data_IF_878538864809
#
_entry.id   IF_878538864809
#
_cell.length_a   1.000
_cell.length_b   1.000
_cell.length_c   1.000
_cell.angle_alpha   90.00
_cell.angle_beta   90.00
_cell.angle_gamma   90.00
#
_symmetry.space_group_name_H-M   'P 1'
#
loop_
_entity.id
_entity.type
_entity.pdbx_description
1 polymer ?
#
# COMPACT_ATOMS: atom_id res chain seq x y z
N UNK A 1 -3.38 1.32 3.98
CA UNK A 1 -4.88 0.38 3.45
C UNK A 1 -6.05 0.65 4.03
N UNK A 2 -7.22 -0.01 4.16
CA UNK A 2 -8.40 0.66 4.66
C UNK A 2 -8.07 -0.37 5.91
N UNK A 3 -7.60 -1.36 6.06
CA UNK A 3 -7.51 -2.41 7.49
C UNK A 3 -6.98 -1.44 8.15
N UNK A 4 -5.66 -1.08 7.99
CA UNK A 4 -4.94 0.17 9.06
C UNK A 4 -5.28 0.80 9.25
N UNK A 5 -6.47 2.13 8.85
CA UNK A 5 -7.49 2.71 8.94
C UNK A 5 -8.38 2.68 10.04
N UNK A 6 -8.98 0.97 9.95
CA UNK A 6 -9.73 0.32 10.96
C UNK A 6 -8.98 0.01 12.37
N UNK A 7 -7.67 -0.18 12.14
CA UNK A 7 -6.91 -0.81 13.25
C UNK A 7 -7.32 0.74 14.40
N UNK A 8 -7.44 1.86 14.00
CA UNK A 8 -7.31 3.42 14.54
C UNK A 8 -8.84 3.46 15.18
N UNK A 9 -9.63 2.55 15.17
CA UNK A 9 -10.90 2.60 15.28
C UNK A 9 -11.80 1.62 16.00
N UNK A 10 -12.70 2.09 16.84
CA UNK A 10 -13.50 1.54 17.68
C UNK A 10 -13.71 0.02 17.00
N UNK A 11 -14.48 -1.17 17.11
CA UNK A 11 -14.91 -2.22 15.83
C UNK A 11 -16.10 -1.97 15.74
N UNK A 12 -17.04 -1.11 16.51
CA UNK A 12 -18.63 -0.76 16.75
C UNK A 12 -18.43 0.71 15.52
N UNK A 13 -17.57 1.28 15.80
CA UNK A 13 -17.50 2.20 14.32
C UNK A 13 -16.79 1.97 12.92
N UNK A 14 -16.24 0.20 12.76
CA UNK A 14 -16.25 -0.07 11.77
C UNK A 14 -16.84 0.10 9.89
N UNK A 15 -17.71 -0.16 10.64
CA UNK A 15 -19.26 -0.25 9.02
C UNK A 15 -19.31 0.86 8.94
N UNK A 16 -19.23 2.12 9.77
CA UNK A 16 -19.68 3.57 9.13
C UNK A 16 -18.46 3.75 8.63
N UNK A 17 -16.86 3.00 8.84
CA UNK A 17 -15.70 4.09 7.89
C UNK A 17 -15.71 2.82 7.04
N UNK A 18 -15.86 1.87 6.81
CA UNK A 18 -16.12 1.28 5.52
C UNK A 18 -17.11 1.51 4.54
N UNK A 19 -17.95 2.11 5.37
CA UNK A 19 -19.37 2.95 3.96
C UNK A 19 -18.57 3.98 3.37
N UNK A 20 -17.70 4.82 4.47
CA UNK A 20 -17.05 6.25 4.01
C UNK A 20 -15.60 5.57 2.76
N UNK A 21 -15.82 4.55 2.93
CA UNK A 21 -14.51 4.30 1.91
C UNK A 21 -15.27 3.88 0.76
N UNK A 22 -15.55 3.03 0.88
CA UNK A 22 -16.74 2.27 -0.23
C UNK A 22 -17.56 3.52 -1.30
N UNK A 23 -18.04 4.78 -0.18
CA UNK A 23 -18.48 5.71 -0.85
C UNK A 23 -17.61 6.71 -1.94
N UNK A 24 -16.52 6.55 -1.25
CA UNK A 24 -15.29 7.76 -1.96
C UNK A 24 -14.63 7.47 -2.41
N UNK A 25 -14.27 5.95 -2.44
CA UNK A 25 -12.85 4.97 -3.35
C UNK A 25 -13.30 4.39 -4.25
N UNK A 26 -12.72 3.82 -4.72
CA UNK A 26 -12.75 2.59 -5.54
C UNK A 26 -12.00 1.26 -4.49
N UNK A 27 -12.40 0.87 -3.89
CA UNK A 27 -11.68 -0.17 -2.63
C UNK A 27 -11.65 -1.36 -3.85
N UNK A 28 -10.12 -1.59 -4.05
CA UNK A 28 -9.55 -2.63 -5.43
C UNK A 28 -9.30 -4.07 -3.62
N UNK A 29 -9.67 -4.78 -4.28
CA UNK A 29 -9.11 -6.66 -3.49
C UNK A 29 -7.73 -7.41 -4.15
N UNK A 30 -7.37 -7.56 -2.78
CA UNK A 30 -6.07 -8.55 -3.29
C UNK A 30 -6.69 -9.99 -3.96
N UNK A 31 -6.74 -10.31 -4.79
CA UNK A 31 -7.06 -10.83 -5.73
C UNK A 31 -5.94 -12.03 -6.07
N UNK A 32 -6.19 -12.98 -7.14
CA UNK A 32 -5.24 -13.80 -7.53
C UNK A 32 -4.41 -13.11 -8.73
N UNK A 33 -4.93 -11.88 -9.52
CA UNK A 33 -4.25 -11.86 -10.13
C UNK A 33 -3.08 -10.77 -9.75
N UNK A 34 -3.74 -9.53 -8.56
CA UNK A 34 -2.66 -9.58 -7.58
C UNK A 34 -1.86 -10.30 -6.69
N UNK A 35 -1.96 -11.33 -6.13
CA UNK A 35 -1.34 -12.49 -5.85
C UNK A 35 -0.35 -12.96 -6.37
N UNK A 36 -0.65 -13.21 -7.55
CA UNK A 36 0.80 -13.53 -8.42
C UNK A 36 1.54 -12.49 -8.81
N UNK A 37 0.83 -11.10 -9.14
CA UNK A 37 2.41 -9.99 -9.29
C UNK A 37 2.65 -9.74 -8.01
N UNK A 38 2.40 -9.81 -6.73
CA UNK A 38 3.33 -9.91 -5.37
C UNK A 38 4.23 -11.09 -5.77
N UNK A 39 3.27 -12.34 -5.98
CA UNK A 39 4.35 -13.39 -5.50
C UNK A 39 5.41 -13.16 -6.72
N UNK A 40 6.00 -12.74 -8.10
CA UNK A 40 7.02 -11.82 -8.72
C UNK A 40 7.74 -10.84 -8.40
N UNK A 41 7.27 -10.00 -7.51
CA UNK A 41 7.69 -8.57 -6.69
C UNK A 41 8.62 -9.57 -5.69
N UNK A 42 7.88 -10.55 -4.97
CA UNK A 42 8.42 -10.67 -4.12
C UNK A 42 9.82 -11.51 -4.23
N UNK A 43 9.58 -12.19 -4.78
CA UNK A 43 10.80 -13.36 -5.31
C UNK A 43 12.10 -12.34 -5.89
N UNK A 44 11.99 -11.32 -6.62
CA UNK A 44 12.46 -10.46 -7.41
C UNK A 44 13.15 -9.45 -6.36
N UNK A 45 12.90 -9.80 -4.94
CA UNK A 45 13.62 -8.50 -3.99
C UNK A 45 14.57 -9.53 -3.37
N UNK A 46 13.87 -10.59 -2.98
CA UNK A 46 14.17 -11.20 -1.47
C UNK A 46 15.40 -11.11 -1.50
N UNK A 47 16.71 -11.57 -2.95
CA UNK A 47 17.70 -11.18 -2.32
C UNK A 47 18.25 -10.08 -1.87
N UNK A 48 18.10 -9.02 -2.37
CA UNK A 48 18.18 -7.41 -2.14
C UNK A 48 17.98 -6.74 -0.46
N UNK A 49 16.47 -7.67 -0.17
CA UNK A 49 15.56 -7.05 0.89
C UNK A 49 17.11 -8.38 1.85
N UNK A 50 17.08 -9.47 1.67
CA UNK A 50 18.29 -10.07 2.61
C UNK A 50 19.73 -9.13 2.97
N UNK A 51 20.23 -8.96 1.71
CA UNK A 51 21.28 -8.20 1.85
C UNK A 51 21.24 -6.40 2.87
N UNK A 52 19.53 -6.11 2.64
CA UNK A 52 19.57 -4.30 3.19
C UNK A 52 19.60 -5.13 4.82
N UNK A 53 18.58 -6.17 4.93
CA UNK A 53 18.36 -6.40 6.32
C UNK A 53 19.88 -6.82 7.15
N UNK A 54 20.70 -7.74 6.09
CA UNK A 54 22.21 -7.99 7.12
C UNK A 54 23.12 -6.35 7.00
N UNK A 55 23.13 -5.73 6.30
CA UNK A 55 23.45 -4.73 6.56
C UNK A 55 23.14 -2.91 7.55
N UNK A 56 21.75 -3.09 7.87
CA UNK A 56 21.00 -2.43 8.39
C UNK A 56 20.98 -2.31 9.98
N UNK A 57 20.89 -3.80 10.65
CA UNK A 57 20.68 -3.78 11.99
C UNK A 57 19.64 -4.32 12.72
N UNK A 58 18.32 -3.88 11.61
CA UNK A 58 16.85 -3.28 12.19
C UNK A 58 16.23 -4.19 10.66
N UNK A 59 16.20 -5.35 10.72
CA UNK A 59 15.14 -6.29 9.66
C UNK A 59 13.76 -5.54 9.69
N UNK A 60 13.21 -4.40 9.02
CA UNK A 60 11.80 -4.43 9.02
C UNK A 60 11.23 -5.47 9.01
N UNK A 61 9.55 -5.70 10.02
CA UNK A 61 9.05 -6.72 10.40
C UNK A 61 8.49 -7.24 9.48
N UNK A 62 9.04 -8.26 8.93
CA UNK A 62 8.45 -9.34 7.36
C UNK A 62 6.91 -8.78 7.37
N UNK A 63 6.31 -8.46 8.35
CA UNK A 63 4.97 -8.04 8.33
C UNK A 63 4.44 -6.80 7.40
N UNK A 64 4.88 -5.80 7.81
CA UNK A 64 4.80 -4.48 6.93
C UNK A 64 5.27 -4.25 5.55
N UNK A 65 6.24 -5.10 5.01
CA UNK A 65 7.14 -5.19 3.75
C UNK A 65 5.96 -6.17 2.80
N UNK A 66 5.38 -6.39 3.61
CA UNK A 66 3.95 -7.65 2.65
C UNK A 66 2.80 -7.03 2.45
N UNK A 67 2.31 -5.58 3.07
CA UNK A 67 1.37 -5.22 3.01
C UNK A 67 2.06 -4.04 1.46
N UNK A 68 2.95 -3.80 1.77
CA UNK A 68 3.65 -2.76 0.80
C UNK A 68 3.80 -3.27 -0.43
N UNK A 69 4.07 -4.45 -0.12
CA UNK A 69 4.08 -5.19 -1.33
C UNK A 69 2.99 -5.85 -1.98
N UNK A 70 1.71 -5.63 -0.93
CA UNK A 70 0.05 -6.27 -1.52
C UNK A 70 -0.15 -5.03 -2.23
N UNK A 71 0.03 -3.97 -1.91
CA UNK A 71 -0.30 -2.20 -2.54
C UNK A 71 0.13 -2.13 -4.02
N UNK A 72 1.45 -2.40 -4.14
CA UNK A 72 2.56 -2.51 -5.44
C UNK A 72 1.74 -3.58 -6.33
N UNK A 73 1.55 -4.61 -5.95
CA UNK A 73 1.07 -5.31 -6.53
C UNK A 73 -0.67 -5.45 -7.30
N UNK A 74 -1.49 -4.83 -6.21
CA UNK A 74 -2.42 -4.76 -6.64
C UNK A 74 -2.13 -3.30 -7.55
N UNK A 75 -1.90 -2.41 -7.42
CA UNK A 75 -2.12 -1.39 -8.72
C UNK A 75 -1.25 -1.86 -10.04
N UNK A 76 -0.19 -2.57 -9.91
CA UNK A 76 0.41 -3.31 -11.16
C UNK A 76 -0.56 -3.98 -11.75
N UNK A 77 -1.33 -5.15 -11.05
CA UNK A 77 -1.93 -6.06 -11.86
C UNK A 77 -3.84 -5.33 -11.96
N UNK A 78 -3.72 -4.25 -12.20
CA UNK A 78 -4.95 -3.39 -12.64
C UNK A 78 -4.64 -2.19 -13.46
N UNK A 79 -3.18 -2.25 -13.68
CA UNK A 79 -2.58 -1.36 -14.97
C UNK A 79 -3.03 0.35 -14.24
N UNK A 80 -2.96 0.42 -12.81
CA UNK A 80 -3.04 1.75 -12.59
C UNK A 80 -1.52 2.47 -12.75
N UNK A 81 -1.91 3.92 -13.26
CA UNK A 81 -0.71 4.85 -13.70
C UNK A 81 0.26 4.98 -12.81
N UNK A 82 -0.37 5.37 -11.34
CA UNK A 82 0.67 5.39 -10.05
C UNK A 82 -0.05 5.10 -9.22
N UNK A 83 0.96 5.24 -7.81
CA UNK A 83 1.00 4.94 -6.31
C UNK A 83 1.45 6.08 -5.87
N UNK A 84 0.24 6.99 -4.91
CA UNK A 84 0.18 7.97 -4.34
C UNK A 84 0.69 7.67 -2.74
N UNK A 85 2.01 7.95 -2.51
CA UNK A 85 2.55 7.25 -1.10
C UNK A 85 3.70 8.64 -0.38
N UNK A 86 3.47 8.64 0.69
CA UNK A 86 4.97 9.24 1.43
C UNK A 86 5.93 7.98 1.80
N UNK A 87 5.49 7.02 2.12
CA UNK A 87 5.60 5.84 2.09
C UNK A 87 7.28 5.02 1.33
N UNK A 88 8.18 5.60 1.58
CA UNK A 88 10.02 4.75 1.11
C UNK A 88 9.77 3.47 0.49
N UNK A 89 9.10 2.69 1.73
CA UNK A 89 9.33 1.31 1.61
C UNK A 89 8.45 0.76 0.24
N UNK A 90 7.22 1.36 -0.12
CA UNK A 90 6.34 1.10 -1.29
C UNK A 90 7.18 1.65 -2.67
N UNK A 91 7.60 2.85 -1.95
CA UNK A 91 8.69 3.29 -3.72
C UNK A 91 10.12 2.37 -3.59
N UNK A 92 10.64 1.80 -2.75
CA UNK A 92 11.16 0.73 -2.90
C UNK A 92 10.55 -0.89 -3.46
N UNK A 93 9.78 -0.93 -3.03
CA UNK A 93 8.73 -2.03 -3.38
C UNK A 93 8.28 -1.70 -5.20
N UNK A 94 8.29 -0.99 -5.47
CA UNK A 94 7.64 -0.24 -7.17
C UNK A 94 8.71 -0.87 -8.09
N UNK A 95 10.33 -0.80 -7.81
CA UNK A 95 11.34 -0.44 -8.15
C UNK A 95 11.03 0.11 -9.66
N UNK A 96 10.17 1.01 -10.25
CA UNK A 96 10.10 1.50 -11.24
C UNK A 96 9.14 0.55 -12.16
N UNK A 97 8.59 -0.66 -11.43
CA UNK A 97 7.83 -1.18 -11.91
C UNK A 97 6.21 -0.45 -12.51
N UNK A 98 6.05 0.61 -11.42
CA UNK A 98 5.67 1.75 -11.75
C UNK A 98 5.72 2.80 -10.74
N UNK A 99 4.89 3.91 -11.13
CA UNK A 99 5.32 5.04 -10.31
C UNK A 99 4.67 5.13 -9.27
N UNK A 100 5.82 5.92 -8.22
CA UNK A 100 5.29 6.39 -6.97
C UNK A 100 5.23 7.94 -6.79
N UNK A 101 4.24 8.41 -6.72
CA UNK A 101 3.96 10.17 -6.57
C UNK A 101 4.36 10.11 -5.12
N UNK A 102 4.55 11.42 -4.90
CA UNK A 102 3.93 11.83 -3.20
C UNK A 102 2.24 12.57 -3.39
N UNK A 103 1.89 12.38 -2.17
CA UNK A 103 0.41 12.99 -1.98
C UNK A 103 0.56 14.14 -1.92
N UNK A 104 -0.42 14.76 -2.99
CA UNK A 104 -0.34 16.34 -2.87
C UNK A 104 -1.23 17.02 -1.71
N UNK A 105 -0.80 18.81 -1.25
CA UNK A 105 -0.99 19.02 -0.50
C UNK A 105 -2.66 19.39 -0.63
N UNK A 106 -3.76 18.86 0.95
CA UNK A 106 -4.99 19.29 0.53
C UNK A 106 -4.88 21.06 0.22
N UNK A 107 -5.36 20.91 -0.70
CA UNK A 107 -6.44 22.53 -0.78
C UNK A 107 -6.53 23.42 0.61
N UNK A 108 -6.23 24.22 0.55
CA UNK A 108 -6.66 25.36 2.11
C UNK A 108 -7.97 25.49 2.24
N UNK A 109 -9.11 25.26 1.63
CA UNK A 109 -10.26 25.40 2.20
C UNK A 109 -10.42 24.13 2.20
N UNK A 110 -10.21 23.49 3.56
CA UNK A 110 -10.66 21.98 3.68
C UNK A 110 -12.77 22.06 3.33
N UNK A 111 -12.99 21.44 2.63
CA UNK A 111 -15.02 21.07 2.75
C UNK A 111 -14.95 19.88 3.57
N UNK A 112 -15.78 20.39 4.69
CA UNK A 112 -16.06 19.06 5.55
C UNK A 112 -16.44 17.69 5.37
N UNK A 113 -15.49 16.13 4.86
CA UNK A 113 -16.41 15.40 4.35
C UNK A 113 -17.37 14.95 5.24
N UNK A 114 -18.03 15.66 6.05
CA UNK A 114 -19.13 14.94 7.13
C UNK A 114 -20.62 15.51 6.50
#
# INVERSE_FOLDING_TARGET
MVGESLLRVPPEEHEEVVATFARNFRVLPFDLAAAREFARLWIKREPRLREEDLRGGIAPKKGIYRFDCQIVAIAISRNLDCIYSHDGDVGRFAAGEIEVREIPEPPQEQVDLL
#
